data_IF_794233391069
#
_entry.id   IF_794233391069
#
_cell.length_a   1.000
_cell.length_b   1.000
_cell.length_c   1.000
_cell.angle_alpha   90.00
_cell.angle_beta   90.00
_cell.angle_gamma   90.00
#
_symmetry.space_group_name_H-M   'P 1'
#
loop_
_entity.id
_entity.type
_entity.pdbx_description
1 polymer ?
#
# COMPACT_ATOMS: atom_id res chain seq x y z
N UNK A 1 13.92 -10.21 -8.25
CA UNK A 1 14.42 -9.14 -7.16
C UNK A 1 13.08 -8.91 -6.17
N UNK A 2 13.58 -8.91 -4.94
CA UNK A 2 12.59 -8.60 -3.89
C UNK A 2 11.47 -8.46 -4.16
N UNK A 3 11.15 -7.24 -4.76
CA UNK A 3 9.89 -7.05 -5.25
C UNK A 3 9.21 -7.92 -5.80
N UNK A 4 9.22 -8.76 -6.47
CA UNK A 4 8.78 -9.65 -6.94
C UNK A 4 8.72 -11.34 -6.28
N UNK A 5 9.19 -11.64 -5.30
CA UNK A 5 9.04 -12.38 -3.59
C UNK A 5 8.34 -11.74 -3.30
N UNK A 6 7.96 -10.40 -2.95
CA UNK A 6 6.96 -10.25 -2.28
C UNK A 6 5.71 -10.22 -2.32
N UNK A 7 5.24 -10.14 -3.88
CA UNK A 7 4.11 -10.05 -5.23
C UNK A 7 3.75 -11.57 -4.85
N UNK A 8 4.76 -12.53 -5.17
CA UNK A 8 4.61 -14.11 -5.62
C UNK A 8 3.91 -14.76 -3.86
N UNK A 9 4.50 -13.98 -2.79
CA UNK A 9 4.13 -14.56 -1.66
C UNK A 9 2.67 -14.42 -1.34
N UNK A 10 2.07 -13.34 -2.32
CA UNK A 10 0.73 -13.12 -2.24
C UNK A 10 -0.13 -13.98 -3.86
N UNK A 11 0.39 -13.94 -4.49
CA UNK A 11 -0.52 -14.57 -5.92
C UNK A 11 -0.33 -16.17 -5.86
N UNK A 12 -1.05 -16.41 -5.92
CA UNK A 12 -1.03 -17.91 -5.92
C UNK A 12 -0.75 -17.90 -7.66
N UNK A 13 0.11 -19.03 -7.65
CA UNK A 13 1.14 -19.34 -8.59
C UNK A 13 0.42 -19.52 -10.13
N UNK A 14 -0.83 -19.89 -9.73
CA UNK A 14 -1.75 -20.40 -10.63
C UNK A 14 -3.16 -19.59 -11.08
N UNK A 15 -3.29 -18.29 -11.09
CA UNK A 15 -4.34 -17.46 -11.11
C UNK A 15 -3.17 -16.04 -11.21
N UNK A 16 -2.33 -15.97 -11.96
CA UNK A 16 -1.69 -14.46 -11.83
C UNK A 16 -3.01 -13.23 -12.70
N UNK A 17 -3.76 -12.88 -12.48
CA UNK A 17 -3.97 -11.19 -12.98
C UNK A 17 -3.48 -10.30 -12.10
N UNK A 18 -3.15 -9.38 -13.22
CA UNK A 18 -2.54 -8.36 -13.19
C UNK A 18 -2.67 -7.42 -14.11
N UNK A 19 -2.85 -5.92 -13.96
CA UNK A 19 -3.19 -4.88 -14.79
C UNK A 19 -2.52 -3.68 -14.66
N UNK A 20 -2.34 -2.59 -15.05
CA UNK A 20 -2.71 -1.38 -14.82
C UNK A 20 -4.10 -0.37 -14.90
N UNK A 21 -4.05 0.63 -13.88
CA UNK A 21 -5.60 1.59 -14.34
C UNK A 21 -4.80 3.25 -14.57
N UNK A 22 -5.73 3.59 -14.82
CA UNK A 22 -5.36 5.24 -15.07
C UNK A 22 -5.95 5.18 -13.51
N UNK A 23 -6.25 6.85 -13.50
CA UNK A 23 -6.61 7.77 -12.26
C UNK A 23 -8.29 7.85 -12.38
N UNK A 24 -8.91 7.23 -13.77
CA UNK A 24 -10.36 6.85 -13.04
C UNK A 24 -10.65 5.63 -13.37
N UNK A 25 -10.01 5.02 -12.83
CA UNK A 25 -9.67 3.20 -12.49
C UNK A 25 -10.38 2.32 -13.97
N UNK A 26 -9.91 3.24 -14.81
CA UNK A 26 -10.15 2.21 -16.36
C UNK A 26 -8.95 1.36 -15.97
N UNK A 27 -8.83 0.04 -16.95
CA UNK A 27 -8.01 -0.73 -17.64
C UNK A 27 -7.42 0.40 -18.51
N UNK A 28 -5.75 0.16 -18.33
CA UNK A 28 -5.40 0.51 -19.71
C UNK A 28 -4.10 -0.39 -19.87
N UNK A 29 -3.60 -0.51 -21.19
CA UNK A 29 -2.27 -1.56 -21.75
C UNK A 29 -1.10 -1.35 -20.83
N UNK A 30 -0.39 -2.56 -20.29
CA UNK A 30 0.59 -2.57 -20.28
C UNK A 30 0.87 -3.64 -19.25
N UNK A 31 2.19 -4.01 -18.71
CA UNK A 31 2.94 -5.17 -18.05
C UNK A 31 3.20 -4.47 -16.38
N UNK A 32 1.78 -4.85 -15.93
CA UNK A 32 1.98 -4.54 -14.02
C UNK A 32 3.42 -5.16 -13.48
N UNK A 33 3.69 -6.33 -13.69
CA UNK A 33 5.25 -7.00 -13.80
C UNK A 33 6.47 -6.09 -13.76
N UNK A 34 6.18 -5.63 -14.96
CA UNK A 34 7.16 -5.20 -15.89
C UNK A 34 7.32 -3.11 -15.49
N UNK A 35 6.45 -3.17 -14.77
CA UNK A 35 6.14 -1.81 -14.38
C UNK A 35 7.12 -1.27 -13.29
N UNK A 36 7.39 0.23 -13.67
CA UNK A 36 8.37 0.96 -12.87
C UNK A 36 7.28 1.78 -12.19
N UNK A 37 6.91 1.52 -10.97
CA UNK A 37 5.75 1.92 -10.13
C UNK A 37 6.15 3.58 -10.00
N UNK A 38 7.45 4.27 -9.83
CA UNK A 38 7.42 5.65 -9.92
C UNK A 38 7.29 6.44 -11.25
N UNK A 39 7.71 5.41 -12.06
CA UNK A 39 7.51 6.39 -13.58
C UNK A 39 6.26 6.15 -13.93
N UNK A 40 5.34 5.33 -13.70
CA UNK A 40 4.25 4.64 -13.75
C UNK A 40 3.86 5.94 -13.15
N UNK A 41 3.41 5.97 -12.70
CA UNK A 41 2.94 7.01 -11.54
C UNK A 41 3.12 8.44 -12.16
N UNK A 42 4.12 8.92 -12.34
CA UNK A 42 4.05 10.30 -13.43
C UNK A 42 2.58 10.61 -14.52
N UNK A 43 2.60 9.74 -14.98
CA UNK A 43 2.36 9.06 -16.32
C UNK A 43 0.12 8.87 -15.87
N UNK A 44 -0.11 8.75 -14.88
CA UNK A 44 -1.21 8.91 -13.93
C UNK A 44 -1.62 7.09 -14.48
N UNK A 45 -0.48 6.12 -13.94
CA UNK A 45 -0.64 4.70 -14.77
C UNK A 45 -0.04 3.84 -13.51
N UNK A 46 -0.96 2.97 -12.93
CA UNK A 46 -1.17 2.45 -11.34
C UNK A 46 -1.40 1.02 -11.46
N UNK A 47 -0.31 0.25 -10.90
CA UNK A 47 -0.24 -1.72 -11.14
C UNK A 47 -1.46 -2.21 -10.00
N UNK A 48 -2.04 -3.32 -10.34
CA UNK A 48 -3.04 -3.85 -9.66
C UNK A 48 -2.68 -5.41 -9.86
N UNK A 49 -2.42 -5.82 -8.77
CA UNK A 49 -2.14 -7.36 -8.94
C UNK A 49 -3.58 -7.75 -8.06
N UNK A 50 -3.92 -8.93 -8.47
CA UNK A 50 -5.24 -9.65 -8.06
C UNK A 50 -4.86 -11.47 -7.06
N UNK A 51 -4.78 -10.98 -6.16
CA UNK A 51 -4.98 -12.80 -5.68
C UNK A 51 -5.81 -13.10 -5.18
N UNK A 52 -6.02 -14.59 -5.36
CA UNK A 52 -7.01 -15.34 -4.99
C UNK A 52 -6.52 -15.66 -4.01
N UNK A 53 -7.74 -15.88 -2.59
CA UNK A 53 -7.67 -16.35 -1.26
C UNK A 53 -8.46 -16.88 -0.93
N UNK A 54 -8.62 -18.31 -0.77
CA UNK A 54 -10.31 -19.19 -0.39
C UNK A 54 -11.18 -18.61 -0.98
N UNK A 55 -10.81 -18.32 -2.56
CA UNK A 55 -12.04 -18.53 -3.43
C UNK A 55 -12.12 -16.82 -3.33
N UNK A 56 -11.72 -15.93 -2.32
CA UNK A 56 -12.22 -14.20 -2.72
C UNK A 56 -10.55 -13.65 -3.35
N UNK A 57 -10.84 -12.88 -4.17
CA UNK A 57 -10.20 -11.68 -4.69
C UNK A 57 -9.70 -10.71 -3.92
N UNK A 58 -8.40 -10.61 -3.77
CA UNK A 58 -7.04 -9.67 -2.72
C UNK A 58 -6.55 -8.70 -3.89
N UNK A 59 -7.08 -7.35 -3.44
CA UNK A 59 -6.31 -6.58 -4.43
C UNK A 59 -5.18 -6.32 -4.04
N UNK A 60 -3.90 -5.88 -4.58
CA UNK A 60 -2.77 -5.42 -4.30
C UNK A 60 -2.09 -4.13 -5.29
N UNK A 61 -1.89 -3.46 -3.93
CA UNK A 61 -1.29 -2.10 -4.76
C UNK A 61 0.45 -1.35 -4.31
N UNK A 62 0.59 -0.98 -5.35
CA UNK A 62 1.92 -0.48 -4.93
C UNK A 62 2.10 1.08 -4.47
N UNK A 63 2.95 0.84 -3.08
CA UNK A 63 3.46 2.22 -2.53
C UNK A 63 4.59 2.51 -3.47
N UNK A 64 5.04 3.81 -3.13
CA UNK A 64 6.27 4.73 -3.24
C UNK A 64 6.32 5.67 -2.13
N UNK A 65 7.43 6.49 -1.70
CA UNK A 65 7.75 7.45 -1.05
C UNK A 65 8.97 7.80 -0.94
N UNK A 66 9.18 8.82 0.62
CA UNK A 66 10.26 8.88 0.89
C UNK A 66 10.52 9.04 2.36
N UNK A 67 11.29 8.69 2.92
CA UNK A 67 11.66 8.65 4.18
C UNK A 67 13.10 9.12 4.80
N UNK A 68 13.35 9.26 5.89
CA UNK A 68 14.85 10.25 6.61
C UNK A 68 15.80 10.09 5.65
N UNK A 69 16.04 8.91 4.82
CA UNK A 69 17.23 8.85 4.40
C UNK A 69 17.13 8.68 2.93
N UNK A 70 16.00 8.13 2.81
CA UNK A 70 15.58 7.56 1.08
C UNK A 70 14.64 6.83 0.84
N UNK A 71 14.17 6.84 -0.30
CA UNK A 71 13.04 6.18 -0.91
C UNK A 71 12.53 4.76 0.20
N UNK A 72 11.38 4.95 0.22
CA UNK A 72 10.36 4.06 0.74
C UNK A 72 9.49 3.29 -0.01
N UNK A 73 9.77 2.03 -0.13
CA UNK A 73 8.62 0.98 -0.72
C UNK A 73 7.47 0.49 -0.13
N UNK A 74 6.21 -0.48 -0.83
CA UNK A 74 5.90 -1.42 -0.40
C UNK A 74 4.40 -1.36 -1.15
N UNK A 75 3.88 -2.76 -0.42
CA UNK A 75 2.54 -3.01 -0.95
C UNK A 75 1.57 -2.86 0.34
N UNK A 76 -0.07 -2.96 -0.22
CA UNK A 76 -0.80 -2.71 0.40
C UNK A 76 -2.12 -3.67 -0.37
N UNK A 77 -2.40 -4.57 0.52
CA UNK A 77 -3.98 -5.73 -0.11
C UNK A 77 -4.79 -5.37 0.26
N UNK A 78 -5.95 -5.15 -0.24
CA UNK A 78 -7.38 -5.09 0.29
C UNK A 78 -8.49 -6.25 0.48
N UNK A 79 -9.51 -6.80 0.94
CA UNK A 79 -10.31 -7.81 0.80
C UNK A 79 -11.35 -7.27 -1.11
N UNK A 80 -12.06 -8.51 -1.14
CA UNK A 80 -13.19 -7.82 -2.24
C UNK A 80 -14.15 -6.98 -1.52
N UNK A 81 -13.80 -6.15 -1.14
CA UNK A 81 -14.65 -4.99 -0.44
C UNK A 81 -14.33 -3.55 -1.09
N UNK A 82 -12.70 -3.92 -1.47
CA UNK A 82 -11.78 -2.60 -1.88
C UNK A 82 -11.22 -1.32 -1.02
N UNK A 83 -11.68 -1.97 0.63
CA UNK A 83 -11.62 -0.98 1.45
C UNK A 83 -11.11 -1.20 2.73
N UNK A 84 -11.36 -2.92 3.35
CA UNK A 84 -10.63 -3.33 4.35
C UNK A 84 -9.03 -3.69 3.68
N UNK A 85 -8.11 -3.46 4.47
CA UNK A 85 -6.74 -4.01 4.28
C UNK A 85 -6.44 -5.49 4.96
N UNK A 86 -6.30 -6.41 4.27
CA UNK A 86 -5.88 -7.34 4.03
C UNK A 86 -4.43 -7.88 4.96
N UNK A 87 -3.45 -7.45 4.20
CA UNK A 87 -2.51 -7.11 4.27
C UNK A 87 -1.48 -5.82 3.76
N UNK A 88 -0.40 -5.70 5.08
CA UNK A 88 1.01 -4.55 4.27
C UNK A 88 2.30 -4.91 4.35
N UNK A 89 2.81 -4.07 3.59
CA UNK A 89 4.58 -4.57 3.41
C UNK A 89 5.70 -3.17 3.32
N UNK A 90 6.36 -3.11 3.88
CA UNK A 90 6.93 -1.90 3.60
C UNK A 90 8.34 -1.98 3.59
N UNK A 91 9.45 -1.28 3.13
CA UNK A 91 10.69 -1.22 2.48
C UNK A 91 11.30 0.00 2.62
N UNK A 92 12.57 -0.14 2.87
CA UNK A 92 12.83 0.93 2.65
C UNK A 92 15.08 1.05 2.23
N UNK A 93 15.42 2.47 1.52
CA UNK A 93 16.86 1.98 1.21
C UNK A 93 17.26 2.18 1.88
N UNK A 94 17.29 2.91 3.34
CA UNK A 94 18.78 3.22 4.01
C UNK A 94 18.29 3.77 5.65
N UNK A 95 17.30 3.94 5.74
CA UNK A 95 16.63 4.32 7.22
C UNK A 95 17.77 3.16 8.22
N UNK A 96 17.30 3.93 9.50
CA UNK A 96 18.53 3.81 10.33
C UNK A 96 17.75 2.70 11.30
N UNK A 97 18.75 1.30 10.85
CA UNK A 97 18.00 0.10 12.17
C UNK A 97 18.01 0.43 13.76
N UNK A 98 16.62 -0.24 13.96
CA UNK A 98 16.03 -0.20 15.49
C UNK A 98 15.16 1.09 15.38
N UNK A 99 15.21 2.03 14.53
CA UNK A 99 14.61 3.45 14.48
C UNK A 99 13.59 3.58 13.14
N UNK A 100 14.13 4.19 11.91
CA UNK A 100 13.43 4.09 10.92
C UNK A 100 12.97 2.90 9.89
N UNK A 101 13.99 2.08 9.85
CA UNK A 101 14.24 0.38 9.46
C UNK A 101 13.07 -0.24 10.00
N UNK A 102 12.31 -0.12 10.92
CA UNK A 102 11.67 -1.04 11.81
C UNK A 102 10.02 -0.97 10.84
N UNK A 103 9.66 0.08 10.72
CA UNK A 103 8.99 -0.22 9.13
C UNK A 103 8.84 -1.05 8.76
N UNK A 104 9.66 -1.74 8.09
CA UNK A 104 9.89 -3.26 7.45
C UNK A 104 9.77 -4.55 8.43
N UNK A 105 9.28 -4.37 9.66
CA UNK A 105 9.39 -5.37 10.36
C UNK A 105 7.73 -5.65 10.68
N UNK A 106 7.13 -7.11 10.83
CA UNK A 106 5.65 -7.99 10.68
C UNK A 106 5.13 -6.83 12.09
N UNK A 107 6.01 -6.61 13.16
CA UNK A 107 5.37 -5.75 14.57
C UNK A 107 4.45 -4.17 13.73
N UNK A 108 5.42 -3.99 12.79
CA UNK A 108 4.89 -2.63 12.24
C UNK A 108 3.07 -3.18 11.04
N UNK A 109 3.58 -3.48 9.86
CA UNK A 109 2.84 -4.03 9.18
C UNK A 109 1.71 -4.44 9.29
N UNK A 110 1.48 -5.68 10.44
CA UNK A 110 0.49 -5.99 11.11
C UNK A 110 -0.46 -5.39 12.09
N UNK A 111 0.02 -4.78 12.27
CA UNK A 111 -0.83 -2.95 12.51
C UNK A 111 -1.78 -2.45 11.51
N UNK A 112 -1.59 -2.88 10.09
CA UNK A 112 -2.60 -2.58 9.55
C UNK A 112 -3.74 -2.99 8.95
N UNK A 113 -3.36 -4.56 9.14
CA UNK A 113 -4.48 -5.63 8.78
C UNK A 113 -6.15 -5.00 9.16
N UNK A 114 -6.82 -5.37 8.68
CA UNK A 114 -8.11 -4.56 9.14
C UNK A 114 -8.61 -3.48 9.24
N UNK A 115 -7.61 -2.23 9.06
CA UNK A 115 -7.88 -1.12 9.18
C UNK A 115 -8.41 -1.15 7.73
N UNK A 116 -9.46 0.07 7.72
CA UNK A 116 -10.41 0.42 6.35
C UNK A 116 -9.34 1.89 5.48
N UNK A 117 -9.74 2.23 4.80
CA UNK A 117 -9.29 3.17 3.86
C UNK A 117 -10.09 4.26 3.16
N UNK A 118 -11.29 3.67 3.48
CA UNK A 118 -12.76 4.90 3.27
C UNK A 118 -13.23 4.62 4.78
N UNK A 119 -13.95 5.66 5.09
CA UNK A 119 -14.85 6.14 5.97
C UNK A 119 -16.10 7.20 5.74
N UNK A 120 -17.06 6.64 5.93
CA UNK A 120 -17.67 6.79 5.49
C UNK A 120 -18.17 7.19 4.06
N UNK A 121 -17.80 6.36 3.16
CA UNK A 121 -17.87 6.46 1.92
C UNK A 121 -16.55 7.42 1.53
N UNK A 122 -15.92 8.43 2.12
CA UNK A 122 -15.16 9.38 2.24
C UNK A 122 -13.27 8.71 1.79
N UNK A 123 -12.13 8.72 1.13
CA UNK A 123 -10.95 8.52 0.70
C UNK A 123 -10.66 9.23 2.04
N UNK A 124 -9.90 8.47 3.17
CA UNK A 124 -9.03 8.98 4.38
C UNK A 124 -7.57 8.23 4.21
N UNK A 125 -7.30 7.27 3.62
CA UNK A 125 -6.04 6.46 3.71
C UNK A 125 -6.18 5.99 5.11
N UNK A 126 -5.00 5.53 5.97
CA UNK A 126 -4.90 5.01 7.18
C UNK A 126 -3.71 6.11 7.61
N UNK A 127 -3.66 6.78 9.10
CA UNK A 127 -3.01 7.47 9.62
C UNK A 127 -1.77 7.01 10.08
N UNK A 128 -0.42 6.80 10.19
CA UNK A 128 0.85 6.85 10.75
C UNK A 128 0.99 8.03 11.61
N UNK A 129 0.61 7.82 12.99
CA UNK A 129 0.49 8.74 14.33
C UNK A 129 1.49 8.13 15.38
N UNK A 130 1.74 9.16 15.82
CA UNK A 130 2.90 9.33 17.24
C UNK A 130 2.28 8.20 18.18
N UNK A 131 2.92 7.25 18.30
CA UNK A 131 2.33 6.27 19.39
C UNK A 131 1.52 6.96 20.96
N UNK A 132 0.43 6.48 20.78
CA UNK A 132 -0.44 6.79 22.08
C UNK A 132 -1.30 7.85 21.96
N UNK A 133 -0.83 8.23 20.62
CA UNK A 133 -2.09 9.16 19.52
C UNK A 133 -2.78 8.71 19.10
N UNK A 134 -4.49 9.48 18.76
CA UNK A 134 -5.10 8.96 17.65
C UNK A 134 -5.52 10.16 17.10
N UNK A 135 -6.26 9.85 15.99
CA UNK A 135 -7.21 10.77 14.97
C UNK A 135 -8.70 10.69 14.58
N UNK A 136 -9.44 11.74 14.72
CA UNK A 136 -10.60 11.03 14.80
C UNK A 136 -11.46 11.07 13.24
N UNK A 137 -11.83 9.98 12.90
CA UNK A 137 -12.65 9.92 11.64
C UNK A 137 -11.83 9.60 10.68
N UNK A 138 -11.01 8.64 10.98
CA UNK A 138 -10.01 7.81 10.18
C UNK A 138 -9.43 7.11 11.12
N UNK A 139 -9.00 5.47 10.39
CA UNK A 139 -8.09 4.66 10.91
C UNK A 139 -6.53 5.24 10.74
N UNK A 140 -6.49 4.69 11.93
CA UNK A 140 -4.77 4.68 12.50
C UNK A 140 -3.90 3.46 12.93
N UNK A 141 -2.74 3.56 12.75
CA UNK A 141 -1.81 3.19 13.56
C UNK A 141 -0.35 4.03 14.20
N UNK A 142 -0.16 3.22 14.99
CA UNK A 142 0.83 3.85 15.76
C UNK A 142 2.49 3.71 14.74
N UNK A 143 3.34 5.02 14.82
CA UNK A 143 4.19 5.24 14.12
C UNK A 143 5.27 4.37 14.69
N UNK A 144 6.37 4.83 14.54
CA UNK A 144 7.83 3.85 14.96
C UNK A 144 8.35 5.22 16.33
N UNK A 145 8.47 4.23 17.65
CA UNK A 145 9.03 5.67 18.16
C UNK A 145 10.79 5.70 18.45
N UNK A 146 10.98 6.63 17.95
CA UNK A 146 12.35 6.92 17.75
C UNK A 146 12.32 6.68 16.19
N UNK A 147 11.25 6.91 15.36
CA UNK A 147 11.36 6.97 13.65
C UNK A 147 10.36 7.53 13.17
N UNK A 148 9.79 8.71 13.82
CA UNK A 148 9.10 9.64 13.57
C UNK A 148 9.02 10.53 12.13
N UNK A 149 10.51 11.23 11.53
CA UNK A 149 10.32 11.34 9.98
C UNK A 149 9.62 9.98 9.09
N UNK A 150 10.35 8.96 9.57
CA UNK A 150 9.99 7.54 8.80
C UNK A 150 8.76 7.59 8.49
N UNK A 151 8.01 7.60 9.76
CA UNK A 151 6.80 7.60 10.28
C UNK A 151 6.04 8.34 9.58
N UNK A 152 6.19 9.48 9.35
CA UNK A 152 5.54 10.46 8.32
C UNK A 152 5.49 10.23 6.80
N UNK A 153 6.93 9.95 6.47
CA UNK A 153 7.07 9.54 5.23
C UNK A 153 6.02 8.36 4.92
N UNK A 154 5.87 7.14 5.78
CA UNK A 154 4.90 5.85 5.37
C UNK A 154 3.68 6.85 5.49
N UNK A 155 3.22 7.65 6.15
CA UNK A 155 1.96 8.32 6.16
C UNK A 155 1.68 8.96 4.61
N UNK A 156 2.39 9.78 4.41
CA UNK A 156 2.19 10.53 3.11
C UNK A 156 2.36 9.83 1.90
N UNK A 157 2.80 8.28 1.95
CA UNK A 157 3.19 7.44 1.65
C UNK A 157 2.09 6.96 0.74
N UNK A 158 1.16 6.25 1.72
CA UNK A 158 -0.02 5.68 2.35
C UNK A 158 -0.90 6.79 1.33
N UNK A 159 -0.99 7.50 1.92
CA UNK A 159 -2.34 8.68 1.14
C UNK A 159 -2.05 9.46 -0.03
N UNK A 160 -0.68 9.59 -0.79
CA UNK A 160 0.02 9.79 -1.89
C UNK A 160 -0.12 8.84 -3.08
N UNK A 161 -0.29 7.61 -2.38
CA UNK A 161 0.00 6.24 -3.55
C UNK A 161 -1.45 5.30 -3.84
N UNK A 162 -2.12 5.68 -2.58
CA UNK A 162 -3.65 5.52 -2.52
C UNK A 162 -4.30 6.42 -3.32
N UNK A 163 -4.35 7.59 -3.08
CA UNK A 163 -5.08 8.30 -3.82
C UNK A 163 -5.21 8.23 -4.88
N UNK A 164 -4.03 7.75 -6.13
CA UNK A 164 -4.60 6.74 -7.67
C UNK A 164 -5.00 5.88 -7.84
N UNK A 165 -5.53 5.16 -6.93
CA UNK A 165 -6.36 4.07 -7.06
C UNK A 165 -7.51 4.24 -6.76
N UNK A 166 -8.14 5.76 -6.05
CA UNK A 166 -9.27 6.18 -5.84
C UNK A 166 -10.61 5.55 -6.48
N UNK A 167 -10.32 6.15 -7.80
CA UNK A 167 -11.42 5.68 -9.00
C UNK A 167 -11.52 3.81 -9.20
N UNK A 168 -10.32 3.47 -8.99
CA UNK A 168 -10.35 2.14 -9.10
C UNK A 168 -10.79 1.33 -7.55
N UNK A 169 -10.78 1.68 -6.69
CA UNK A 169 -10.83 1.18 -5.21
C UNK A 169 -12.72 1.65 -5.01
N UNK A 170 -13.28 2.54 -5.91
CA UNK A 170 -15.06 2.73 -5.71
C UNK A 170 -15.56 1.85 -6.87
N UNK A 171 -14.94 1.73 -7.73
CA UNK A 171 -15.50 1.01 -9.18
C UNK A 171 -16.30 -0.24 -8.55
N UNK A 172 -17.38 -0.84 -9.39
CA UNK A 172 -18.26 -1.54 -9.13
C UNK A 172 -17.68 -3.19 -10.28
N UNK A 173 -16.71 -3.00 -10.45
CA UNK A 173 -16.34 -4.09 -11.80
C UNK A 173 -15.42 -4.52 -10.98
#
# INVERSE_FOLDING_TARGET
SAKMTLILKYINIFNKEAFLVNENGEKVEGDAFATDVVKAATEHQYPVFVANVDGQPKYIMALHGAGLWGPLWGYISVDSDKNTIYGADFSHQGETPGLGAEISKPAFSNEFKGKKIFMSGEFKSVAVVKPGKSVAGQDYVDGISGGTITSKGVDEMLFNSLSGYVKFLTSQN
#
